data_IF_804805909334
#
_entry.id   IF_804805909334
#
_cell.length_a   1.000
_cell.length_b   1.000
_cell.length_c   1.000
_cell.angle_alpha   90.00
_cell.angle_beta   90.00
_cell.angle_gamma   90.00
#
_symmetry.space_group_name_H-M   'P 1'
#
loop_
_entity.id
_entity.type
_entity.pdbx_description
1 polymer ?
#
# COMPACT_ATOMS: atom_id res chain seq x y z
N UNK A 1 0.05 58.78 -21.87
CA UNK A 1 0.80 58.33 -20.95
C UNK A 1 0.66 56.52 -21.01
N UNK A 2 -1.31 56.01 -20.98
CA UNK A 2 -1.30 54.91 -20.51
C UNK A 2 -0.85 53.76 -20.97
N UNK A 3 -0.89 53.94 -22.53
CA UNK A 3 -0.51 53.14 -23.70
C UNK A 3 0.61 51.94 -23.53
N UNK A 4 1.73 52.72 -23.08
CA UNK A 4 3.02 52.51 -22.51
C UNK A 4 3.47 51.77 -21.56
N UNK A 5 2.20 52.03 -20.32
CA UNK A 5 2.28 50.94 -19.59
C UNK A 5 1.85 49.06 -19.70
N UNK A 6 0.34 49.58 -20.22
CA UNK A 6 -0.09 47.91 -20.44
C UNK A 6 0.89 47.49 -21.57
N UNK A 7 1.01 47.82 -22.59
CA UNK A 7 2.11 46.98 -23.28
C UNK A 7 3.69 46.54 -22.55
N UNK A 8 3.80 47.68 -21.88
CA UNK A 8 4.98 47.24 -20.89
C UNK A 8 4.62 45.40 -19.72
N UNK A 9 3.49 45.99 -19.08
CA UNK A 9 2.87 44.54 -18.31
C UNK A 9 1.97 43.56 -19.39
N UNK A 10 2.04 43.39 -20.61
CA UNK A 10 1.45 42.39 -21.32
C UNK A 10 2.99 41.64 -21.96
N UNK A 11 4.12 42.38 -21.93
CA UNK A 11 5.38 41.85 -22.20
C UNK A 11 6.26 40.89 -21.20
N UNK A 12 5.72 41.21 -19.95
CA UNK A 12 5.89 40.95 -18.67
C UNK A 12 5.35 39.52 -18.77
N UNK A 13 3.74 39.74 -18.58
CA UNK A 13 3.23 38.40 -18.56
C UNK A 13 3.70 37.19 -19.52
N UNK A 14 3.58 37.98 -20.41
CA UNK A 14 4.31 37.17 -21.90
C UNK A 14 5.67 36.19 -21.80
N UNK A 15 6.48 37.05 -21.50
CA UNK A 15 7.57 36.94 -21.01
C UNK A 15 7.39 35.26 -19.54
N UNK A 16 6.74 35.64 -18.42
CA UNK A 16 6.66 35.04 -17.41
C UNK A 16 6.27 33.83 -18.08
N UNK A 17 4.96 33.97 -18.80
CA UNK A 17 4.51 32.32 -19.36
C UNK A 17 5.52 31.19 -20.55
N UNK A 18 6.38 32.35 -20.81
CA UNK A 18 6.91 31.97 -22.08
C UNK A 18 8.45 31.00 -20.79
N UNK A 19 8.65 31.69 -20.46
CA UNK A 19 9.18 30.82 -18.87
C UNK A 19 8.70 29.87 -18.50
N UNK A 20 7.43 29.90 -17.99
CA UNK A 20 6.86 28.62 -17.05
C UNK A 20 6.46 27.72 -18.43
N UNK A 21 6.11 27.82 -19.43
CA UNK A 21 6.53 26.67 -20.62
C UNK A 21 7.72 25.90 -20.70
N UNK A 22 8.81 27.18 -20.99
CA UNK A 22 10.04 26.40 -21.06
C UNK A 22 10.31 25.41 -20.02
N UNK A 23 10.52 26.18 -18.38
CA UNK A 23 10.61 25.51 -17.32
C UNK A 23 9.23 23.98 -17.07
N UNK A 24 8.77 23.69 -17.45
CA UNK A 24 7.24 23.26 -17.72
C UNK A 24 7.55 21.46 -18.45
N UNK A 25 8.51 22.25 -19.74
CA UNK A 25 9.52 21.25 -20.59
C UNK A 25 10.49 20.62 -19.98
N UNK A 26 11.18 20.73 -19.16
CA UNK A 26 12.20 20.78 -18.39
C UNK A 26 11.97 19.45 -16.80
N UNK A 27 10.95 19.99 -16.59
CA UNK A 27 9.74 19.07 -15.63
C UNK A 27 10.21 17.74 -15.98
N UNK A 28 11.04 16.31 -15.97
CA UNK A 28 10.94 15.29 -16.02
C UNK A 28 9.99 14.85 -14.96
N UNK A 29 8.79 14.64 -15.68
CA UNK A 29 7.43 14.04 -15.01
C UNK A 29 7.74 12.62 -15.14
N UNK A 30 7.33 11.83 -14.18
CA UNK A 30 7.35 10.07 -14.15
C UNK A 30 6.25 10.21 -15.12
N UNK A 31 6.11 9.42 -16.14
CA UNK A 31 4.48 8.88 -17.15
C UNK A 31 3.67 8.33 -15.78
N UNK A 32 3.96 8.59 -14.54
CA UNK A 32 2.78 8.41 -13.64
C UNK A 32 1.91 9.25 -13.18
N UNK A 33 3.23 10.57 -13.11
CA UNK A 33 2.78 11.98 -12.47
C UNK A 33 2.42 13.44 -13.29
N UNK A 34 1.44 13.79 -13.04
CA UNK A 34 1.39 15.34 -13.67
C UNK A 34 1.78 16.41 -12.93
N UNK A 35 2.07 17.22 -13.79
CA UNK A 35 2.44 18.80 -13.03
C UNK A 35 1.62 19.39 -12.14
N UNK A 36 0.12 18.92 -12.24
CA UNK A 36 -0.50 19.18 -10.96
C UNK A 36 -0.26 18.56 -10.12
N UNK A 37 -0.21 17.20 -9.87
CA UNK A 37 0.22 16.31 -8.76
C UNK A 37 1.30 16.75 -8.47
N UNK A 38 2.08 16.67 -9.24
CA UNK A 38 3.53 17.84 -8.25
C UNK A 38 3.41 19.15 -7.84
N UNK A 39 2.35 19.51 -8.17
CA UNK A 39 1.84 20.84 -7.25
C UNK A 39 1.24 20.02 -5.86
N UNK A 40 0.56 19.66 -6.38
CA UNK A 40 -0.25 19.13 -4.63
C UNK A 40 0.62 18.56 -3.63
N UNK A 41 1.55 17.46 -4.55
CA UNK A 41 2.34 17.29 -3.27
C UNK A 41 3.57 18.34 -2.56
N UNK A 42 3.85 18.94 -3.80
CA UNK A 42 4.48 20.43 -2.68
C UNK A 42 3.62 21.31 -1.89
N UNK A 43 2.40 20.96 -1.96
CA UNK A 43 1.51 21.68 -1.22
C UNK A 43 0.98 21.02 0.17
N UNK A 44 0.67 19.85 0.08
CA UNK A 44 -0.03 19.17 0.65
C UNK A 44 1.01 17.79 1.76
N UNK A 45 2.40 17.37 0.99
CA UNK A 45 3.66 16.54 1.77
C UNK A 45 4.16 17.50 3.07
N UNK A 46 3.92 16.71 4.34
CA UNK A 46 4.69 16.74 5.62
C UNK A 46 6.24 16.15 5.51
N UNK A 47 6.83 16.44 6.53
CA UNK A 47 8.11 15.89 6.33
C UNK A 47 8.42 14.43 5.81
N UNK A 48 7.56 13.93 6.94
CA UNK A 48 7.14 12.15 6.76
C UNK A 48 6.61 11.65 5.36
N UNK A 49 6.03 12.63 4.44
CA UNK A 49 5.30 12.14 3.50
C UNK A 49 6.47 12.49 1.92
N UNK A 50 7.36 13.20 2.18
CA UNK A 50 8.36 13.74 1.97
C UNK A 50 9.37 12.45 1.61
N UNK A 51 9.39 12.01 2.89
CA UNK A 51 10.95 11.05 2.97
C UNK A 51 9.96 9.67 2.41
N UNK A 52 8.76 9.10 2.97
CA UNK A 52 8.00 8.23 2.35
C UNK A 52 8.31 7.74 1.22
N UNK A 53 7.82 9.26 0.35
CA UNK A 53 7.91 9.20 -1.09
C UNK A 53 9.12 9.21 -1.85
N UNK A 54 10.44 9.33 -1.43
CA UNK A 54 12.23 9.64 -1.84
C UNK A 54 12.03 8.12 -1.69
N UNK A 55 11.68 7.61 -0.69
CA UNK A 55 12.12 6.18 -0.37
C UNK A 55 11.76 5.02 -1.32
N UNK A 56 10.35 5.58 -1.06
CA UNK A 56 9.22 4.81 -2.11
C UNK A 56 9.61 4.55 -3.68
N UNK A 57 9.91 5.65 -4.01
CA UNK A 57 10.82 5.99 -5.59
C UNK A 57 12.00 5.45 -6.02
N UNK A 58 13.13 5.00 -4.75
CA UNK A 58 14.11 4.94 -4.96
C UNK A 58 14.09 3.35 -5.06
N UNK A 59 13.30 2.70 -4.11
CA UNK A 59 13.15 0.99 -4.52
C UNK A 59 12.62 1.10 -6.09
N UNK A 60 11.51 1.35 -6.06
CA UNK A 60 11.04 1.26 -7.51
C UNK A 60 11.76 1.66 -8.66
N UNK A 61 12.88 2.56 -8.41
CA UNK A 61 13.89 2.93 -9.63
C UNK A 61 14.94 1.29 -9.43
N UNK A 62 15.00 0.87 -8.54
CA UNK A 62 16.10 -0.21 -8.58
C UNK A 62 15.20 -1.82 -8.83
N UNK A 63 13.90 -2.01 -8.36
CA UNK A 63 13.18 -2.81 -9.44
C UNK A 63 13.05 -2.95 -10.63
N UNK A 64 12.85 -2.02 -11.16
CA UNK A 64 12.54 -1.72 -12.79
C UNK A 64 13.84 -1.83 -13.54
N UNK A 65 14.87 -2.69 -12.75
CA UNK A 65 16.27 -2.72 -13.84
C UNK A 65 16.33 -4.73 -13.66
N UNK A 66 15.48 -5.05 -12.75
CA UNK A 66 15.35 -6.83 -12.53
C UNK A 66 14.45 -7.57 -13.44
N UNK A 67 13.37 -6.89 -13.54
CA UNK A 67 11.75 -7.91 -13.83
C UNK A 67 11.46 -7.40 -15.21
N UNK A 68 12.38 -8.37 -16.62
CA UNK A 68 11.68 -8.62 -17.66
C UNK A 68 11.53 -10.12 -17.80
N UNK A 69 10.19 -10.39 -17.05
CA UNK A 69 9.81 -11.89 -17.08
C UNK A 69 8.75 -11.78 -17.02
N UNK A 70 7.41 -12.18 -18.23
CA UNK A 70 6.05 -12.16 -17.87
C UNK A 70 5.36 -12.69 -17.65
N UNK A 71 3.80 -12.16 -17.04
CA UNK A 71 2.74 -13.12 -16.62
C UNK A 71 2.68 -14.12 -17.30
N UNK A 72 2.37 -15.23 -16.65
CA UNK A 72 1.24 -15.97 -17.36
C UNK A 72 0.43 -15.71 -16.95
N UNK A 73 -1.31 -15.83 -17.35
CA UNK A 73 -2.62 -15.75 -17.22
C UNK A 73 -3.00 -16.99 -16.49
N UNK A 74 -3.58 -17.11 -15.37
CA UNK A 74 -4.15 -17.91 -14.53
C UNK A 74 -6.12 -18.05 -14.68
N UNK A 75 -6.16 -18.91 -14.95
CA UNK A 75 -7.91 -19.63 -15.19
C UNK A 75 -8.29 -19.34 -14.06
N UNK A 76 -9.70 -18.83 -14.07
CA UNK A 76 -11.33 -18.87 -13.01
C UNK A 76 -11.36 -19.89 -12.23
N UNK A 77 -10.76 -19.82 -10.86
CA UNK A 77 -11.54 -20.79 -9.85
C UNK A 77 -12.93 -20.01 -9.58
N UNK A 78 -13.50 -21.15 -8.90
CA UNK A 78 -14.80 -21.18 -8.37
C UNK A 78 -14.77 -20.58 -7.16
N UNK A 79 -16.21 -19.35 -7.02
CA UNK A 79 -16.47 -18.85 -5.67
C UNK A 79 -15.09 -18.67 -4.12
N UNK A 80 -14.69 -17.92 -4.43
CA UNK A 80 -13.40 -17.97 -3.37
C UNK A 80 -13.55 -18.88 -2.22
N UNK A 81 -13.29 -19.23 -1.19
CA UNK A 81 -13.38 -19.77 0.22
C UNK A 81 -12.96 -18.40 0.80
N UNK A 82 -13.86 -17.61 1.14
CA UNK A 82 -13.00 -16.25 2.43
C UNK A 82 -11.88 -16.81 3.20
N UNK A 83 -10.51 -16.31 2.25
CA UNK A 83 -9.40 -16.20 2.69
C UNK A 83 -8.75 -15.11 3.75
N UNK A 84 -9.36 -13.94 4.34
CA UNK A 84 -9.14 -12.79 4.80
C UNK A 84 -9.59 -13.10 6.12
N UNK A 85 -8.90 -13.07 7.21
CA UNK A 85 -9.24 -12.90 8.72
C UNK A 85 -10.51 -11.37 8.78
N UNK A 86 -11.15 -12.04 9.14
CA UNK A 86 -12.34 -11.25 10.04
C UNK A 86 -12.50 -11.23 11.98
N UNK A 87 -12.97 -10.26 11.89
CA UNK A 87 -13.14 -9.87 13.11
C UNK A 87 -14.33 -10.53 13.65
N UNK A 88 -14.12 -11.72 15.02
CA UNK A 88 -15.18 -12.30 15.39
C UNK A 88 -16.53 -10.96 15.67
N UNK A 89 -16.25 -10.20 16.25
CA UNK A 89 -16.42 -9.16 17.23
C UNK A 89 -17.63 -8.86 16.48
N UNK A 90 -17.76 -8.59 15.21
CA UNK A 90 -18.73 -7.80 13.90
C UNK A 90 -20.20 -8.71 13.94
N UNK A 91 -19.96 -10.32 14.41
CA UNK A 91 -21.08 -11.13 13.94
C UNK A 91 -22.11 -11.53 15.22
N UNK A 92 -23.23 -11.71 15.15
CA UNK A 92 -23.92 -11.31 16.16
C UNK A 92 -24.83 -13.51 16.20
N UNK A 93 -25.47 -13.86 16.93
CA UNK A 93 -26.52 -15.19 16.36
C UNK A 93 -25.75 -16.08 15.66
N UNK A 94 -26.34 -16.77 14.67
CA UNK A 94 -25.97 -17.58 14.28
C UNK A 94 -25.00 -17.49 13.08
N UNK A 95 -24.87 -16.14 12.56
CA UNK A 95 -23.94 -15.87 11.39
C UNK A 95 -22.12 -16.17 12.36
N UNK A 96 -22.54 -15.83 13.68
CA UNK A 96 -20.84 -15.78 14.69
C UNK A 96 -20.71 -17.09 14.79
N UNK A 97 -22.01 -18.09 15.24
CA UNK A 97 -21.88 -19.99 15.37
C UNK A 97 -20.96 -19.59 14.16
N UNK A 98 -21.60 -19.90 12.72
CA UNK A 98 -21.09 -20.63 11.34
C UNK A 98 -19.19 -20.19 11.65
N UNK A 99 -19.35 -18.46 11.86
CA UNK A 99 -17.72 -18.20 11.39
C UNK A 99 -16.98 -18.98 12.57
N UNK A 100 -17.19 -19.10 13.93
CA UNK A 100 -16.86 -19.70 14.88
C UNK A 100 -16.29 -21.30 14.24
N UNK A 101 -16.96 -21.98 14.07
CA UNK A 101 -16.80 -23.30 13.22
C UNK A 101 -15.85 -23.41 12.12
N UNK A 102 -16.29 -22.27 11.26
CA UNK A 102 -15.19 -22.26 10.03
C UNK A 102 -13.51 -21.65 10.53
N UNK A 103 -13.39 -20.78 11.93
CA UNK A 103 -12.32 -20.66 12.36
C UNK A 103 -11.79 -21.92 12.80
N UNK A 104 -12.48 -22.93 13.69
CA UNK A 104 -12.08 -24.12 14.12
C UNK A 104 -11.69 -24.94 13.07
N UNK A 105 -12.43 -25.15 11.85
CA UNK A 105 -11.86 -25.90 10.71
C UNK A 105 -10.39 -25.20 9.43
N UNK A 106 -10.33 -24.21 10.38
CA UNK A 106 -9.34 -23.80 9.44
C UNK A 106 -7.79 -24.13 10.27
N UNK A 107 -8.08 -24.81 11.76
CA UNK A 107 -7.26 -25.13 12.23
C UNK A 107 -5.36 -24.13 12.05
N UNK A 108 -5.50 -23.12 12.70
CA UNK A 108 -4.50 -22.56 12.93
C UNK A 108 -3.94 -22.62 13.88
N UNK A 109 -3.84 -23.72 14.83
CA UNK A 109 -3.10 -23.56 16.04
C UNK A 109 -1.89 -24.23 14.93
N UNK A 110 -1.85 -24.74 13.28
CA UNK A 110 -1.33 -25.40 12.61
C UNK A 110 -0.28 -24.48 12.73
N UNK A 111 -0.48 -23.32 12.08
CA UNK A 111 0.36 -22.50 11.46
C UNK A 111 1.73 -22.39 12.09
N UNK A 112 2.74 -21.96 11.17
CA UNK A 112 4.29 -22.10 11.63
C UNK A 112 4.50 -20.09 11.83
N UNK A 113 4.42 -19.85 12.84
CA UNK A 113 4.81 -18.06 12.94
C UNK A 113 6.35 -18.09 12.27
N UNK A 114 6.14 -16.76 11.74
CA UNK A 114 7.24 -15.97 10.57
C UNK A 114 8.83 -16.14 11.37
N UNK A 115 9.82 -16.59 11.32
CA UNK A 115 11.07 -15.73 12.17
C UNK A 115 11.60 -14.84 11.39
N UNK A 116 11.43 -14.76 9.96
CA UNK A 116 11.99 -13.92 8.72
C UNK A 116 10.66 -13.19 8.20
N UNK A 117 10.23 -12.15 8.15
CA UNK A 117 8.69 -11.27 7.60
C UNK A 117 9.21 -9.63 7.63
N UNK A 118 8.61 -9.27 6.25
CA UNK A 118 8.32 -7.88 6.04
C UNK A 118 8.52 -6.87 7.06
N UNK A 119 8.75 -5.57 7.41
CA UNK A 119 8.71 -4.90 8.21
C UNK A 119 7.43 -4.18 7.89
N UNK A 120 7.11 -3.04 8.83
CA UNK A 120 5.90 -2.02 8.31
C UNK A 120 6.17 -1.41 7.21
N UNK A 121 7.38 -0.77 6.57
CA UNK A 121 7.57 -0.45 5.51
C UNK A 121 8.05 -1.04 4.29
N UNK A 122 8.93 -2.27 4.48
CA UNK A 122 8.93 -3.15 3.41
C UNK A 122 7.44 -3.68 3.12
N UNK A 123 6.69 -4.15 3.63
CA UNK A 123 5.15 -4.26 3.63
C UNK A 123 4.52 -2.78 2.53
N UNK A 124 4.58 -2.12 3.60
CA UNK A 124 3.89 -0.75 2.57
C UNK A 124 4.77 -0.65 1.06
N UNK A 125 6.03 -0.60 0.99
CA UNK A 125 6.21 -0.69 -0.45
C UNK A 125 5.91 -2.31 -1.73
N UNK A 126 5.65 -3.03 -1.00
CA UNK A 126 5.18 -4.19 -1.47
C UNK A 126 4.08 -3.88 -2.03
N UNK A 127 3.13 -3.42 -1.19
CA UNK A 127 1.69 -2.86 -1.58
C UNK A 127 1.06 -2.08 -2.47
N UNK A 128 2.22 -0.93 -2.67
CA UNK A 128 2.63 0.49 -3.43
C UNK A 128 2.89 -0.07 -4.50
N UNK A 129 4.35 -1.32 -5.10
CA UNK A 129 4.26 -2.32 -6.34
C UNK A 129 2.88 -2.71 -6.53
N UNK A 130 2.36 -3.98 -5.89
CA UNK A 130 1.10 -4.65 -6.18
C UNK A 130 0.09 -3.78 -6.58
N UNK A 131 -0.29 -2.64 -5.94
CA UNK A 131 -1.08 -1.75 -6.82
C UNK A 131 -0.84 -0.63 -7.90
N UNK A 132 0.00 -1.00 -8.67
CA UNK A 132 1.11 -0.16 -9.56
C UNK A 132 0.82 1.27 -8.96
N UNK A 133 1.05 1.77 -7.83
CA UNK A 133 1.42 3.39 -7.00
C UNK A 133 -0.27 3.77 -7.00
N UNK A 134 -1.12 2.96 -6.96
CA UNK A 134 -2.41 4.09 -6.86
C UNK A 134 -2.72 3.89 -5.38
N UNK A 135 -2.18 3.28 -4.83
CA UNK A 135 -2.08 3.05 -2.92
C UNK A 135 -1.35 4.51 -2.40
N UNK A 136 -0.68 4.79 -3.13
CA UNK A 136 0.57 6.00 -2.75
C UNK A 136 -0.29 7.03 -2.49
N UNK A 137 -1.31 7.79 -3.09
CA UNK A 137 -2.18 8.74 -3.01
C UNK A 137 -3.37 8.35 -1.83
N UNK A 138 -3.56 6.93 -1.60
CA UNK A 138 -4.41 7.21 -0.59
C UNK A 138 -3.78 7.13 1.11
N UNK A 139 -2.49 6.66 0.50
CA UNK A 139 -1.75 6.68 1.61
C UNK A 139 -1.20 8.08 2.44
N UNK A 140 -1.28 9.15 1.21
CA UNK A 140 -0.33 10.56 1.52
C UNK A 140 -2.02 11.11 1.80
N UNK A 141 -3.21 11.37 0.96
CA UNK A 141 -4.38 11.68 1.26
C UNK A 141 -5.17 11.60 2.42
N UNK A 142 -4.93 9.75 2.95
CA UNK A 142 -5.71 10.24 4.28
C UNK A 142 -4.56 9.96 5.28
N UNK A 143 -3.47 10.10 4.98
CA UNK A 143 -2.46 9.92 6.37
C UNK A 143 -2.31 8.67 6.91
N UNK A 144 -2.46 7.98 6.24
CA UNK A 144 -2.20 6.05 6.40
C UNK A 144 -0.80 5.57 6.47
N UNK A 145 0.00 4.92 7.34
CA UNK A 145 0.79 4.14 7.46
C UNK A 145 0.28 3.26 7.53
N UNK A 146 0.59 1.79 6.81
CA UNK A 146 0.66 0.30 6.60
C UNK A 146 1.08 -0.22 8.02
N UNK A 147 0.86 -1.54 8.92
CA UNK A 147 1.21 -1.53 9.80
C UNK A 147 0.90 -3.13 9.73
N UNK A 148 1.81 -4.10 9.88
CA UNK A 148 2.06 -5.31 9.97
C UNK A 148 2.05 -6.10 11.43
N UNK A 149 0.92 -7.34 10.97
CA UNK A 149 0.68 -7.89 12.40
C UNK A 149 1.73 -9.27 12.44
N UNK A 150 1.12 -10.08 13.74
CA UNK A 150 1.97 -11.45 12.83
C UNK A 150 1.65 -12.30 11.85
N UNK A 151 2.83 -12.52 11.38
CA UNK A 151 3.29 -13.44 10.30
C UNK A 151 3.43 -14.46 10.39
N UNK A 152 2.97 -15.47 8.96
CA UNK A 152 2.94 -17.36 9.11
C UNK A 152 3.70 -17.49 8.00
N UNK A 153 4.59 -18.16 8.29
CA UNK A 153 5.10 -19.14 6.98
C UNK A 153 4.06 -19.62 6.07
N UNK A 154 4.07 -19.30 4.88
CA UNK A 154 2.90 -19.88 3.45
C UNK A 154 3.80 -21.03 3.15
N UNK A 155 3.58 -22.26 2.97
CA UNK A 155 3.54 -22.92 2.33
C UNK A 155 3.93 -22.90 0.65
N UNK A 156 2.90 -22.38 0.43
CA UNK A 156 2.70 -21.92 -1.65
C UNK A 156 3.48 -20.47 -1.45
N UNK A 157 5.02 -21.10 -2.00
CA UNK A 157 5.96 -20.20 -2.50
C UNK A 157 6.03 -19.96 -4.13
N UNK A 158 4.90 -20.39 -4.53
CA UNK A 158 5.04 -19.85 -5.95
C UNK A 158 6.19 -19.74 -7.08
N UNK A 159 7.26 -20.45 -6.47
CA UNK A 159 8.69 -20.66 -7.23
C UNK A 159 9.72 -19.44 -6.32
N UNK A 160 9.38 -18.66 -5.32
CA UNK A 160 10.20 -17.96 -4.78
C UNK A 160 10.98 -18.55 -3.54
N UNK A 161 11.96 -18.16 -3.03
CA UNK A 161 13.03 -18.36 -1.78
C UNK A 161 11.60 -18.56 -0.18
N UNK A 162 10.93 -17.15 -0.72
CA UNK A 162 9.84 -17.37 0.81
C UNK A 162 8.59 -16.93 0.19
N UNK A 163 7.64 -17.44 1.09
CA UNK A 163 6.22 -16.61 0.91
C UNK A 163 5.55 -16.52 2.44
N UNK A 164 5.63 -15.20 3.00
CA UNK A 164 4.84 -14.96 4.41
C UNK A 164 3.70 -14.55 4.47
N UNK A 165 2.61 -15.17 5.13
CA UNK A 165 1.37 -14.22 4.58
C UNK A 165 1.10 -13.48 5.92
N UNK A 166 0.88 -12.72 5.98
CA UNK A 166 0.36 -11.29 7.09
C UNK A 166 -0.81 -10.95 7.34
N UNK A 167 -1.80 -10.03 8.36
CA UNK A 167 -2.59 -9.10 8.48
C UNK A 167 -1.90 -8.23 8.19
N UNK A 168 -2.27 -6.69 7.84
CA UNK A 168 -2.20 -5.97 7.50
C UNK A 168 -3.18 -4.76 8.66
N UNK A 169 -2.80 -3.32 8.99
CA UNK A 169 -3.84 -2.51 9.33
C UNK A 169 -2.82 -1.39 8.96
N UNK A 170 -4.37 -0.19 9.00
CA UNK A 170 -4.51 0.93 8.20
C UNK A 170 -4.07 1.64 9.45
N UNK A 171 -2.96 2.65 9.72
CA UNK A 171 -3.24 3.60 10.63
C UNK A 171 -2.96 5.16 10.09
N UNK A 172 -3.69 6.05 10.72
CA UNK A 172 -4.02 6.82 10.39
C UNK A 172 -3.13 7.46 11.34
N UNK A 173 -2.11 8.81 10.92
CA UNK A 173 -1.24 9.50 11.22
C UNK A 173 -1.67 10.48 12.00
N UNK A 174 -2.71 11.08 11.09
CA UNK A 174 -3.31 12.40 11.99
C UNK A 174 -4.33 12.40 13.68
N UNK A 175 -4.87 11.45 13.01
CA UNK A 175 -5.96 11.08 13.82
C UNK A 175 -5.41 9.79 14.90
N UNK A 176 -3.63 9.82 15.17
CA UNK A 176 -3.59 8.05 15.97
C UNK A 176 -4.24 7.20 16.02
N UNK A 177 -5.40 6.76 15.18
CA UNK A 177 -5.97 5.85 15.49
C UNK A 177 -6.26 5.00 14.50
N UNK A 178 -6.50 3.60 14.15
CA UNK A 178 -6.43 2.65 13.01
C UNK A 178 -7.87 2.91 12.48
N UNK A 179 -7.93 2.41 10.93
CA UNK A 179 -8.99 2.36 10.26
C UNK A 179 -8.92 0.64 9.57
N UNK A 180 -10.09 0.09 9.36
CA UNK A 180 -10.01 -1.12 8.73
C UNK A 180 -9.82 -0.59 7.06
N UNK A 181 -9.09 -1.71 6.38
CA UNK A 181 -9.07 -1.85 5.35
C UNK A 181 -10.43 -2.12 4.26
N UNK A 182 -10.59 -0.79 3.50
CA UNK A 182 -12.37 -0.50 2.58
C UNK A 182 -11.82 -2.09 2.09
N UNK A 183 -12.80 -2.80 1.30
CA UNK A 183 -13.05 -3.71 0.20
C UNK A 183 -13.41 -2.52 -1.04
N UNK A 184 -12.57 -3.40 -1.96
CA UNK A 184 -12.68 -2.58 -3.63
C UNK A 184 -11.15 -2.71 -4.55
N UNK A 185 -11.72 -2.14 -5.78
CA UNK A 185 -10.75 -2.36 -6.64
C UNK A 185 -9.51 -1.99 -6.18
N UNK A 186 -9.74 -0.36 -5.56
CA UNK A 186 -8.59 0.65 -5.20
C UNK A 186 -8.25 0.71 -3.43
N UNK A 187 -8.60 -0.55 -3.12
CA UNK A 187 -8.64 -0.52 -1.55
C UNK A 187 -8.11 -1.82 -0.61
N UNK A 188 -7.52 -1.73 0.10
CA UNK A 188 -6.97 -2.97 0.64
C UNK A 188 -7.56 -3.97 1.43
N UNK A 189 -7.02 -5.06 0.91
CA UNK A 189 -7.91 -6.19 1.90
C UNK A 189 -6.83 -6.54 3.29
N UNK A 190 -7.21 -6.77 4.49
CA UNK A 190 -7.00 -6.66 5.62
C UNK A 190 -5.94 -7.72 5.35
N UNK A 191 -5.30 -8.72 5.04
CA UNK A 191 -4.29 -9.36 4.56
C UNK A 191 -3.65 -9.82 3.57
N UNK A 192 -2.94 -10.41 3.40
CA UNK A 192 -1.46 -10.39 2.02
C UNK A 192 -0.62 -11.46 2.18
N UNK A 193 -0.18 -12.12 1.08
CA UNK A 193 0.98 -13.10 0.95
C UNK A 193 2.24 -11.94 0.36
N UNK A 194 3.27 -12.14 1.05
CA UNK A 194 4.83 -11.68 0.72
C UNK A 194 5.62 -12.22 0.16
N UNK A 195 6.33 -12.29 -0.40
CA UNK A 195 7.06 -13.16 -1.16
C UNK A 195 8.69 -12.41 -1.70
N UNK A 196 9.80 -13.18 -1.47
CA UNK A 196 11.16 -13.10 -1.63
C UNK A 196 11.50 -13.61 -2.41
N UNK A 197 12.12 -13.21 -3.84
CA UNK A 197 12.91 -13.70 -4.59
C UNK A 197 14.40 -14.60 -4.04
N UNK A 198 14.59 -14.03 -3.52
CA UNK A 198 16.18 -14.53 -2.53
C UNK A 198 16.26 -13.83 -1.47
N UNK A 199 17.09 -14.64 -0.37
CA UNK A 199 17.48 -14.10 0.66
C UNK A 199 17.79 -12.76 0.89
N UNK A 200 16.89 -11.42 1.40
CA UNK A 200 17.56 -10.85 1.49
C UNK A 200 17.20 -9.93 0.24
N UNK A 201 16.58 -10.00 -0.82
CA UNK A 201 15.90 -9.46 -1.42
C UNK A 201 14.49 -9.05 -1.49
N UNK A 202 13.81 -8.14 -2.08
CA UNK A 202 12.67 -7.02 -2.19
C UNK A 202 11.70 -7.64 -1.65
N UNK A 203 10.76 -7.32 -0.65
CA UNK A 203 9.27 -8.40 -0.79
C UNK A 203 7.99 -7.55 -2.13
N UNK A 204 7.73 -8.46 -2.23
CA UNK A 204 6.41 -8.55 -3.51
C UNK A 204 5.11 -9.37 -2.61
N UNK A 205 4.46 -8.26 -2.92
CA UNK A 205 2.76 -8.59 -2.43
C UNK A 205 2.19 -9.33 -3.32
N UNK A 206 1.38 -10.60 -3.03
CA UNK A 206 0.16 -10.75 -4.03
C UNK A 206 -0.91 -10.84 -3.09
N UNK A 207 -2.54 -11.26 -3.47
CA UNK A 207 -3.76 -11.66 -2.69
C UNK A 207 -3.00 -12.96 -2.50
N UNK A 208 -3.73 -12.97 -0.62
CA UNK A 208 -3.50 -13.94 0.33
C UNK A 208 -4.30 -15.19 -0.39
N UNK A 209 -3.53 -16.03 -0.07
CA UNK A 209 -3.46 -17.56 -0.67
C UNK A 209 -3.58 -18.56 0.28
N UNK A 210 -3.27 -18.12 1.69
CA UNK A 210 -3.54 -19.10 2.84
C UNK A 210 -4.65 -18.10 4.26
N UNK A 211 -5.39 -19.11 4.32
CA UNK A 211 -6.40 -18.80 5.87
C UNK A 211 -5.16 -18.60 6.91
N UNK A 212 -5.10 -17.14 7.14
CA UNK A 212 -4.49 -16.79 8.72
C UNK A 212 -5.25 -16.25 9.96
N UNK A 213 -5.57 -16.44 11.12
CA UNK A 213 -5.92 -15.77 12.08
C UNK A 213 -6.56 -14.13 12.10
N UNK A 214 -7.89 -13.58 12.69
CA UNK A 214 -7.25 -12.53 13.03
C UNK A 214 -6.51 -11.88 14.08
N UNK A 215 -5.81 -10.78 13.76
CA UNK A 215 -4.96 -10.45 14.92
C UNK A 215 -5.68 -9.28 15.76
N UNK A 216 -6.19 -10.12 16.53
CA UNK A 216 -6.40 -8.92 17.74
C UNK A 216 -5.53 -7.45 18.46
N UNK A 217 -3.99 -8.10 18.82
CA UNK A 217 -2.91 -7.45 19.57
C UNK A 217 -2.38 -6.62 18.16
N UNK A 218 -2.25 -6.47 17.24
CA UNK A 218 -2.07 -5.65 16.31
C UNK A 218 -3.38 -4.40 16.38
N UNK A 219 -4.64 -4.88 16.05
CA UNK A 219 -5.76 -3.46 16.89
C UNK A 219 -5.39 -2.72 17.79
N UNK A 220 -5.17 -3.86 18.79
CA UNK A 220 -5.06 -3.19 20.38
C UNK A 220 -3.85 -2.15 20.17
N UNK A 221 -2.77 -2.93 20.08
CA UNK A 221 -1.82 -1.68 19.85
C UNK A 221 -1.96 -0.44 19.30
N UNK A 222 -2.41 -0.46 18.36
CA UNK A 222 -2.46 1.34 17.61
C UNK A 222 -4.38 1.57 17.72
N UNK A 223 -4.90 0.72 18.53
CA UNK A 223 -6.00 1.48 18.91
C UNK A 223 -6.02 2.63 19.89
N UNK A 224 -6.71 3.70 19.34
CA UNK A 224 -6.77 5.18 20.34
C UNK A 224 -7.01 4.85 21.47
N UNK A 225 -5.72 5.12 22.49
CA UNK A 225 -6.02 5.27 24.19
C UNK A 225 -6.93 6.33 24.66
N UNK A 226 -8.17 6.51 25.22
CA UNK A 226 -8.97 7.23 25.78
C UNK A 226 -7.63 7.28 27.36
N UNK A 227 -7.58 8.95 27.03
CA UNK A 227 -6.62 9.41 28.51
C UNK A 227 -7.78 9.72 29.46
#
# INVERSE_FOLDING_TARGET
>A
MKKNKTIKIVLIVFVLLSAFLVASNFIWLNPRESLFYKMQQYATYDKEDWKNHEEIEAMLKETVVDNSTGIPTSEAASAPARLHPVNIGFFQGSEKEAELLRIKNAHFENLVVAKNAPDDFDAQTALVQFTDGQLTDVIINQKLNIKIGKCYTNPNKDGNYSCISCMILLYNRDTKDWQEAPMGKNFMENAYDFYQASEGDFWQAKDLSMNIPFDYDLIKKYELKEE
#
